data_IF_481287780466
#
_entry.id   IF_481287780466
#
_cell.length_a   1.000
_cell.length_b   1.000
_cell.length_c   1.000
_cell.angle_alpha   90.00
_cell.angle_beta   90.00
_cell.angle_gamma   90.00
#
_symmetry.space_group_name_H-M   'P 1'
#
loop_
_entity.id
_entity.type
_entity.pdbx_description
1 polymer ?
#
# COMPACT_ATOMS: atom_id res chain seq x y z
N UNK A 1 -18.76 -10.60 -4.37
CA UNK A 1 -19.96 -11.62 -3.57
C UNK A 1 -20.46 -12.25 -4.22
N UNK A 2 -21.07 -12.92 -5.49
CA UNK A 2 -21.84 -13.50 -6.06
C UNK A 2 -21.03 -15.31 -6.03
N UNK A 3 -19.59 -14.93 -6.77
CA UNK A 3 -18.32 -15.95 -6.77
C UNK A 3 -18.16 -16.51 -5.28
N UNK A 4 -18.34 -15.63 -4.30
CA UNK A 4 -17.57 -16.61 -3.17
C UNK A 4 -18.81 -17.27 -2.42
N UNK A 5 -19.87 -16.55 -2.79
CA UNK A 5 -21.08 -17.21 -2.20
C UNK A 5 -21.12 -18.45 -3.30
N UNK A 6 -21.33 -18.58 -4.02
CA UNK A 6 -21.05 -20.17 -4.66
C UNK A 6 -20.44 -21.20 -4.38
N UNK A 7 -19.25 -20.60 -3.58
CA UNK A 7 -18.00 -21.60 -3.07
C UNK A 7 -18.23 -21.61 -1.39
N UNK A 8 -19.44 -21.51 -0.87
CA UNK A 8 -20.08 -21.76 0.22
C UNK A 8 -19.58 -20.99 1.68
N UNK A 9 -19.06 -19.70 0.81
CA UNK A 9 -18.57 -18.61 1.89
C UNK A 9 -19.85 -17.62 2.32
N UNK A 10 -20.03 -17.67 3.48
CA UNK A 10 -21.21 -16.80 3.97
C UNK A 10 -20.99 -15.13 2.85
N UNK A 11 -22.18 -14.91 2.87
CA UNK A 11 -22.87 -13.42 1.78
C UNK A 11 -22.15 -12.25 2.80
N UNK A 12 -22.30 -12.13 4.12
CA UNK A 12 -22.07 -11.16 4.66
C UNK A 12 -20.38 -11.61 4.94
N UNK A 13 -19.85 -12.84 5.56
CA UNK A 13 -18.40 -12.72 5.29
C UNK A 13 -17.89 -11.85 4.04
N UNK A 14 -18.46 -12.24 2.82
CA UNK A 14 -17.62 -12.31 1.56
C UNK A 14 -17.97 -10.69 0.93
N UNK A 15 -19.23 -9.88 1.84
CA UNK A 15 -18.77 -8.41 1.66
C UNK A 15 -17.84 -7.66 2.46
N UNK A 16 -18.22 -8.22 3.49
CA UNK A 16 -16.83 -7.90 4.71
C UNK A 16 -15.58 -7.96 3.71
N UNK A 17 -15.03 -9.20 3.21
CA UNK A 17 -13.66 -9.28 2.57
C UNK A 17 -13.26 -8.61 1.35
N UNK A 18 -14.51 -8.43 0.91
CA UNK A 18 -14.84 -7.57 -0.86
C UNK A 18 -14.33 -6.07 0.16
N UNK A 19 -15.23 -5.28 1.10
CA UNK A 19 -14.91 -4.20 1.49
C UNK A 19 -12.98 -3.73 1.99
N UNK A 20 -12.41 -5.40 2.74
CA UNK A 20 -11.36 -4.64 3.21
C UNK A 20 -9.74 -4.67 1.71
N UNK A 21 -10.53 -5.54 0.48
CA UNK A 21 -9.40 -5.77 -0.16
C UNK A 21 -10.08 -4.30 -1.36
N UNK A 22 -11.55 -3.49 -1.43
CA UNK A 22 -11.89 -2.04 -1.78
C UNK A 22 -10.70 -1.53 -0.61
N UNK A 23 -10.62 -1.29 0.39
CA UNK A 23 -9.79 -0.48 1.56
C UNK A 23 -8.81 -0.22 1.34
N UNK A 24 -7.70 -1.90 0.77
CA UNK A 24 -6.68 -1.58 0.58
C UNK A 24 -6.18 -1.07 -0.59
N UNK A 25 -6.97 -1.24 -1.95
CA UNK A 25 -6.96 -0.41 -3.86
C UNK A 25 -6.75 0.73 -3.11
N UNK A 26 -7.97 1.62 -2.31
CA UNK A 26 -7.95 2.60 -2.31
C UNK A 26 -7.82 3.62 -1.15
N UNK A 27 -6.77 2.67 -0.43
CA UNK A 27 -6.09 3.78 0.44
C UNK A 27 -4.89 3.78 0.16
N UNK A 28 -4.33 5.46 -0.14
CA UNK A 28 -3.52 5.85 -0.56
C UNK A 28 -2.57 5.19 0.81
N UNK A 29 -1.25 4.99 0.12
CA UNK A 29 0.04 5.31 1.19
C UNK A 29 0.17 5.79 1.48
N UNK A 30 0.06 5.77 3.51
CA UNK A 30 -0.05 7.15 4.84
C UNK A 30 1.28 7.89 4.28
N UNK A 31 2.28 7.41 3.40
CA UNK A 31 3.46 8.47 3.31
C UNK A 31 3.58 9.74 2.07
N UNK A 32 2.02 9.93 1.33
CA UNK A 32 2.00 10.76 0.88
C UNK A 32 1.77 11.95 0.93
N UNK A 33 2.66 12.91 0.99
CA UNK A 33 2.63 14.07 1.98
C UNK A 33 1.99 15.37 1.19
N UNK A 34 0.68 15.66 2.01
CA UNK A 34 -0.22 16.85 1.86
C UNK A 34 -0.04 17.67 0.19
N UNK A 35 0.08 17.39 -0.77
CA UNK A 35 -0.08 17.51 -2.34
C UNK A 35 -1.12 17.57 -2.88
N UNK A 36 -2.37 17.90 -2.93
CA UNK A 36 -3.52 17.57 -3.78
C UNK A 36 -3.19 17.29 -5.60
N UNK A 37 -2.18 16.32 -6.29
CA UNK A 37 -1.75 15.95 -7.29
C UNK A 37 -2.99 14.92 -7.22
N UNK A 38 -4.06 14.95 -8.63
CA UNK A 38 -4.93 13.98 -8.88
C UNK A 38 -4.20 12.61 -9.14
N UNK A 39 -4.54 11.80 -8.39
CA UNK A 39 -4.15 10.62 -8.18
C UNK A 39 -4.25 9.84 -9.53
N UNK A 40 -3.48 9.64 -10.74
CA UNK A 40 -4.19 8.66 -11.80
C UNK A 40 -3.80 7.44 -11.51
N UNK A 41 -5.41 6.60 -11.47
CA UNK A 41 -5.19 5.54 -11.69
C UNK A 41 -4.69 4.62 -12.14
N UNK A 42 -3.45 4.25 -12.40
CA UNK A 42 -3.22 3.29 -13.09
C UNK A 42 -4.08 1.63 -13.08
N UNK A 43 -4.94 1.41 -14.17
CA UNK A 43 -5.90 0.48 -14.51
C UNK A 43 -5.10 -0.94 -14.46
N UNK A 44 -4.15 -1.40 -14.88
CA UNK A 44 -3.07 -2.09 -14.74
C UNK A 44 -2.49 -2.73 -13.84
N UNK A 45 -2.34 -1.76 -12.67
CA UNK A 45 -1.69 -1.82 -11.06
C UNK A 45 -2.92 -2.16 -10.26
N UNK A 46 -4.28 -1.58 -11.01
CA UNK A 46 -5.16 -1.59 -9.77
C UNK A 46 -4.93 -2.53 -8.93
N UNK A 47 -5.20 -3.71 -9.21
CA UNK A 47 -5.44 -5.00 -8.10
C UNK A 47 -4.10 -5.30 -7.76
N UNK A 48 -2.92 -4.87 -7.89
CA UNK A 48 -1.34 -5.67 -7.50
C UNK A 48 -1.58 -5.07 -5.84
N UNK A 49 -1.09 -6.44 -5.50
CA UNK A 49 -0.85 -6.32 -4.10
C UNK A 49 0.54 -6.67 -3.55
N UNK A 50 1.20 -4.87 -2.90
CA UNK A 50 2.46 -4.96 -2.41
C UNK A 50 2.45 -5.58 -1.34
N UNK A 51 3.63 -6.99 -0.82
CA UNK A 51 3.60 -8.00 -0.53
C UNK A 51 3.47 -7.33 1.26
N UNK A 52 4.41 -6.36 1.43
CA UNK A 52 4.25 -5.84 2.52
C UNK A 52 3.13 -4.92 2.74
N UNK A 53 2.56 -4.24 2.48
CA UNK A 53 1.93 -3.13 2.63
C UNK A 53 0.42 -4.32 2.49
N UNK A 54 0.58 -4.78 1.84
CA UNK A 54 -0.87 -6.22 2.49
C UNK A 54 -0.69 -6.78 3.58
N UNK A 55 0.21 -7.19 3.76
CA UNK A 55 0.87 -7.88 5.10
C UNK A 55 0.28 -7.08 6.47
N UNK A 56 0.75 -5.60 6.21
CA UNK A 56 0.64 -4.69 7.32
C UNK A 56 -0.83 -4.30 6.93
N UNK A 57 -1.33 -4.06 6.30
CA UNK A 57 -2.54 -4.29 5.98
C UNK A 57 -3.62 -5.01 6.80
N UNK A 58 -3.82 -6.32 6.66
CA UNK A 58 -4.26 -7.34 7.36
C UNK A 58 -3.58 -7.63 8.68
N UNK A 59 -2.86 -6.76 9.64
CA UNK A 59 -1.93 -7.11 10.84
C UNK A 59 -2.75 -6.07 11.13
N UNK A 60 -2.98 -4.18 10.78
CA UNK A 60 -3.71 -3.65 11.12
C UNK A 60 -4.84 -3.60 11.54
N UNK A 61 -6.03 -4.48 10.88
CA UNK A 61 -7.44 -4.89 11.29
C UNK A 61 -7.16 -6.10 11.89
N UNK A 62 -6.05 -7.14 13.05
CA UNK A 62 -6.64 -7.36 13.85
C UNK A 62 -6.77 -6.46 14.94
N UNK A 63 -6.40 -5.00 14.95
CA UNK A 63 -6.86 -4.08 16.20
C UNK A 63 -5.76 -4.13 17.50
N UNK A 64 -5.45 -3.17 18.12
CA UNK A 64 -4.65 -3.20 19.26
C UNK A 64 -5.63 -3.80 20.75
N UNK A 65 -6.91 -2.88 20.77
CA UNK A 65 -7.61 -2.89 21.83
C UNK A 65 -8.90 -4.38 22.07
N UNK A 66 -8.45 -4.48 20.83
CA UNK A 66 -10.09 -5.70 20.59
C UNK A 66 -9.84 -6.76 19.69
N UNK A 67 -9.94 -8.39 20.14
CA UNK A 67 -8.95 -8.99 19.25
C UNK A 67 -9.94 -9.35 17.97
N UNK A 68 -9.88 -8.47 16.77
CA UNK A 68 -10.46 -8.38 15.47
C UNK A 68 -9.44 -9.43 14.56
N UNK A 69 -8.46 -10.28 15.15
CA UNK A 69 -8.12 -11.21 14.35
C UNK A 69 -9.24 -12.41 13.64
N UNK A 70 -9.80 -12.45 14.11
CA UNK A 70 -11.11 -12.85 12.70
C UNK A 70 -11.16 -11.97 11.51
N UNK A 71 -10.81 -10.75 11.83
CA UNK A 71 -10.68 -10.35 10.34
C UNK A 71 -9.42 -10.61 9.63
N UNK A 72 -8.54 -10.71 9.73
CA UNK A 72 -7.11 -11.56 9.35
C UNK A 72 -7.40 -12.55 8.77
N UNK A 73 -7.61 -13.11 9.46
CA UNK A 73 -7.93 -15.22 8.84
C UNK A 73 -9.35 -14.66 7.53
N UNK A 74 -9.85 -13.86 8.10
CA UNK A 74 -11.33 -13.71 6.77
C UNK A 74 -10.77 -12.84 5.98
N UNK A 75 -9.46 -11.91 5.84
CA UNK A 75 -8.65 -11.15 4.98
C UNK A 75 -7.66 -12.65 4.13
N UNK A 76 -7.00 -13.08 5.04
CA UNK A 76 -5.88 -14.05 4.68
C UNK A 76 -6.54 -15.07 3.44
N UNK A 77 -7.75 -15.70 4.23
CA UNK A 77 -8.33 -17.00 4.04
C UNK A 77 -9.37 -16.64 2.61
N UNK A 78 -9.75 -15.32 2.63
CA UNK A 78 -10.92 -14.80 1.79
C UNK A 78 -10.08 -14.76 0.60
N UNK A 79 -8.86 -13.45 1.00
CA UNK A 79 -7.97 -13.68 -0.44
C UNK A 79 -7.66 -14.30 -1.53
N UNK A 80 -7.71 -15.54 -1.08
CA UNK A 80 -7.34 -16.47 -2.27
C UNK A 80 -8.70 -16.96 -2.90
N UNK A 81 -10.02 -16.57 -2.58
CA UNK A 81 -11.20 -16.59 -3.78
C UNK A 81 -11.46 -15.57 -4.02
N UNK A 82 -10.91 -14.00 -3.61
CA UNK A 82 -11.03 -12.31 -4.59
C UNK A 82 -10.18 -12.90 -5.98
N UNK A 83 -8.63 -13.30 -5.46
CA UNK A 83 -7.70 -13.23 -6.41
C UNK A 83 -8.42 -14.51 -7.72
N UNK A 84 -8.59 -15.69 -7.37
CA UNK A 84 -9.46 -16.30 -8.06
C UNK A 84 -10.13 -15.62 -8.97
N UNK A 85 -11.13 -15.20 -8.59
CA UNK A 85 -12.14 -14.37 -9.17
C UNK A 85 -11.77 -13.38 -9.83
N UNK A 86 -11.06 -12.71 -9.86
CA UNK A 86 -10.14 -11.63 -10.40
C UNK A 86 -9.38 -12.21 -11.92
N UNK A 87 -9.20 -13.42 -11.65
CA UNK A 87 -8.18 -14.51 -12.50
C UNK A 87 -9.18 -14.80 -13.56
N UNK A 88 -10.22 -15.75 -12.74
CA UNK A 88 -11.67 -15.91 -13.81
C UNK A 88 -12.30 -15.09 -14.50
N UNK A 89 -12.05 -13.64 -14.31
CA UNK A 89 -12.80 -12.09 -14.92
C UNK A 89 -11.74 -11.84 -15.55
N UNK A 90 -10.66 -12.07 -15.83
CA UNK A 90 -9.62 -11.79 -16.83
C UNK A 90 -9.20 -10.26 -16.54
N UNK A 91 -9.37 -9.97 -14.82
CA UNK A 91 -8.93 -8.62 -14.50
C UNK A 91 -7.75 -8.17 -13.82
N UNK A 92 -7.12 -9.56 -13.90
CA UNK A 92 -5.56 -9.41 -13.86
C UNK A 92 -5.00 -10.82 -14.35
N UNK A 93 -3.74 -10.65 -14.83
CA UNK A 93 -2.71 -11.39 -15.56
C UNK A 93 -2.04 -12.57 -14.96
N UNK A 94 -1.97 -13.99 -15.27
CA UNK A 94 -1.53 -14.55 -15.06
C UNK A 94 0.31 -14.50 -13.86
N UNK A 95 0.90 -13.47 -14.39
CA UNK A 95 1.70 -13.12 -13.36
C UNK A 95 1.44 -12.88 -12.47
N UNK A 96 0.41 -11.35 -11.82
CA UNK A 96 -0.17 -11.11 -10.80
C UNK A 96 -0.44 -12.18 -10.10
N UNK A 97 -1.66 -12.79 -10.21
CA UNK A 97 -1.58 -14.26 -10.21
C UNK A 97 -1.17 -15.26 -9.20
N UNK A 98 0.03 -15.25 -10.04
CA UNK A 98 1.14 -16.43 -9.36
C UNK A 98 2.25 -15.40 -8.60
N UNK A 99 2.26 -14.22 -8.67
CA UNK A 99 2.68 -13.42 -7.40
C UNK A 99 2.01 -13.86 -6.28
N UNK A 100 0.70 -13.48 -6.37
CA UNK A 100 -0.08 -13.32 -5.13
C UNK A 100 -0.19 -14.57 -4.55
N UNK A 101 -0.09 -15.84 -4.92
CA UNK A 101 -0.12 -17.17 -4.32
C UNK A 101 0.70 -17.76 -3.64
N UNK A 102 2.15 -17.50 -3.04
CA UNK A 102 3.30 -17.53 -2.56
C UNK A 102 3.03 -16.53 -1.38
N UNK A 103 2.91 -15.49 -1.99
CA UNK A 103 2.77 -14.46 -0.77
C UNK A 103 1.86 -14.58 0.27
N UNK A 104 0.41 -14.85 -0.45
CA UNK A 104 -0.89 -15.39 0.55
C UNK A 104 -0.43 -16.27 1.40
N UNK A 105 0.38 -16.89 0.86
CA UNK A 105 0.86 -18.73 1.84
C UNK A 105 1.52 -18.18 2.90
N UNK A 106 2.07 -17.16 2.43
CA UNK A 106 3.52 -17.19 3.18
C UNK A 106 2.66 -16.16 4.33
N UNK A 107 1.52 -15.15 4.31
CA UNK A 107 0.85 -14.46 5.13
C UNK A 107 0.35 -15.34 6.25
N UNK A 108 -0.79 -16.56 5.22
CA UNK A 108 -1.39 -17.50 6.00
C UNK A 108 -0.56 -17.84 7.46
N UNK A 109 0.34 -18.49 6.68
CA UNK A 109 1.75 -19.03 7.62
C UNK A 109 2.06 -18.84 8.44
N UNK A 110 2.43 -17.86 8.40
CA UNK A 110 2.89 -16.41 9.55
C UNK A 110 1.87 -15.95 10.47
N UNK A 111 0.48 -15.86 10.01
CA UNK A 111 -0.69 -15.94 11.10
C UNK A 111 -0.93 -17.34 12.02
N UNK A 112 -0.88 -18.07 11.13
CA UNK A 112 -0.71 -19.58 11.74
C UNK A 112 0.07 -19.34 12.86
N UNK A 113 1.39 -19.22 13.22
CA UNK A 113 2.31 -19.31 13.93
C UNK A 113 2.45 -18.29 15.18
N UNK A 114 1.44 -17.45 14.86
CA UNK A 114 1.52 -16.18 15.53
C UNK A 114 0.27 -16.23 16.78
N UNK A 115 -0.81 -17.37 15.97
CA UNK A 115 -1.89 -17.30 16.97
C UNK A 115 -2.24 -19.02 17.43
N UNK A 116 -0.69 -19.71 17.37
CA UNK A 116 -1.14 -21.63 17.86
C UNK A 116 -1.95 -21.78 18.46
N UNK A 117 -2.04 -20.68 19.81
CA UNK A 117 -2.72 -21.12 21.29
C UNK A 117 -4.21 -21.10 20.85
N UNK A 118 -4.66 -20.12 20.02
CA UNK A 118 -6.21 -19.83 19.50
C UNK A 118 -6.44 -20.16 18.24
N UNK A 119 -5.92 -21.02 16.96
CA UNK A 119 -6.15 -21.14 15.34
C UNK A 119 -8.08 -22.24 15.49
N UNK A 120 -8.06 -22.64 16.53
CA UNK A 120 -9.23 -23.60 16.37
C UNK A 120 -10.20 -22.46 16.30
N UNK A 121 -10.28 -20.78 17.21
CA UNK A 121 -11.00 -20.13 17.23
C UNK A 121 -11.71 -19.50 15.19
N UNK A 122 -10.50 -19.54 14.56
CA UNK A 122 -10.47 -19.12 13.27
C UNK A 122 -11.14 -19.96 12.03
N UNK A 123 -11.67 -21.46 12.85
CA UNK A 123 -12.06 -22.81 12.18
C UNK A 123 -12.70 -22.37 10.41
N UNK A 124 -13.62 -21.44 11.00
CA UNK A 124 -14.79 -21.05 10.28
C UNK A 124 -13.87 -20.63 8.67
N UNK A 125 -12.74 -20.57 8.39
CA UNK A 125 -12.20 -20.53 7.24
C UNK A 125 -12.23 -21.73 6.49
N UNK A 126 -12.18 -22.83 6.94
CA UNK A 126 -12.12 -24.06 6.56
C UNK A 126 -13.67 -24.99 6.48
N UNK A 127 -14.45 -23.85 6.57
CA UNK A 127 -16.01 -24.13 6.01
C UNK A 127 -16.47 -24.00 4.64
N UNK A 128 -15.36 -23.47 3.75
CA UNK A 128 -15.76 -22.98 2.61
C UNK A 128 -15.50 -23.84 1.84
N UNK A 129 -15.88 -24.03 0.25
CA UNK A 129 -14.93 -25.17 -0.52
C UNK A 129 -14.04 -24.54 -0.71
N UNK A 130 -13.00 -25.46 -1.10
CA UNK A 130 -11.15 -25.21 -1.75
C UNK A 130 -11.17 -24.01 -2.32
N UNK A 131 -10.77 -22.94 -2.56
CA UNK A 131 -10.34 -22.21 -3.72
C UNK A 131 -9.31 -22.80 -4.59
N UNK A 132 -10.20 -22.50 -5.91
CA UNK A 132 -9.41 -22.87 -6.91
C UNK A 132 -7.62 -22.72 -7.27
N UNK A 133 -7.50 -21.84 -6.65
CA UNK A 133 -5.75 -21.48 -5.99
C UNK A 133 -5.36 -22.96 -4.94
N UNK A 134 -5.50 -23.34 -4.42
CA UNK A 134 -5.39 -24.23 -3.17
C UNK A 134 -5.61 -25.77 -3.53
N UNK A 135 -4.82 -26.57 -3.47
CA UNK A 135 -4.54 -27.90 -2.93
C UNK A 135 -5.40 -28.76 -1.56
N UNK A 136 -6.02 -30.12 -1.93
CA UNK A 136 -6.80 -30.60 -0.83
C UNK A 136 -6.15 -30.90 -0.01
N UNK A 137 -4.70 -31.15 -0.45
CA UNK A 137 -3.45 -31.34 0.95
C UNK A 137 -3.17 -30.52 1.79
N UNK A 138 -2.65 -29.35 1.01
CA UNK A 138 -2.75 -27.90 1.44
C UNK A 138 -3.83 -27.58 2.64
N UNK A 139 -4.76 -27.94 2.36
CA UNK A 139 -5.91 -27.92 3.50
C UNK A 139 -6.38 -28.48 4.50
N UNK A 140 -6.42 -30.21 3.70
CA UNK A 140 -6.07 -31.26 4.90
C UNK A 140 -4.72 -30.89 6.13
N UNK A 141 -3.40 -30.53 5.71
CA UNK A 141 -2.89 -30.06 6.76
C UNK A 141 -3.24 -29.13 7.38
N UNK A 142 -3.18 -27.83 7.14
CA UNK A 142 -3.92 -26.48 7.36
C UNK A 142 -5.19 -26.90 8.52
N UNK A 143 -6.45 -27.75 8.06
CA UNK A 143 -7.11 -28.16 9.00
C UNK A 143 -6.68 -29.01 10.03
N UNK A 144 -5.82 -30.16 9.82
CA UNK A 144 -5.26 -30.50 11.09
C UNK A 144 -4.47 -30.08 12.58
N UNK A 145 -3.72 -28.87 11.45
CA UNK A 145 -2.98 -27.78 12.57
C UNK A 145 -3.95 -26.92 13.12
N UNK A 146 -4.88 -26.87 12.73
CA UNK A 146 -6.29 -25.89 13.58
C UNK A 146 -7.15 -26.78 14.34
N UNK A 147 -7.59 -27.93 13.75
CA UNK A 147 -7.96 -28.58 15.03
C UNK A 147 -7.14 -29.71 16.33
N UNK A 148 -5.74 -29.25 15.98
CA UNK A 148 -4.57 -29.62 17.08
C UNK A 148 -5.03 -28.64 18.35
N UNK A 149 -4.84 -27.28 17.95
CA UNK A 149 -5.28 -26.54 19.07
C UNK A 149 -6.31 -26.41 19.55
N UNK A 150 -7.56 -27.00 18.93
CA UNK A 150 -8.71 -27.18 19.99
C UNK A 150 -8.39 -28.15 20.93
N UNK A 151 -7.87 -29.61 20.75
CA UNK A 151 -7.63 -29.97 22.03
C UNK A 151 -6.65 -29.28 22.80
N UNK A 152 -5.69 -28.60 22.57
CA UNK A 152 -4.96 -27.69 23.78
C UNK A 152 -5.07 -27.12 24.18
N UNK A 153 -6.08 -26.05 23.60
CA UNK A 153 -7.05 -25.09 24.51
C UNK A 153 -7.87 -25.78 26.02
N UNK A 154 -7.71 -26.90 26.24
CA UNK A 154 -7.73 -27.66 27.43
C UNK A 154 -6.25 -27.92 27.87
N UNK A 155 -5.41 -27.80 27.37
CA UNK A 155 -4.33 -28.25 28.57
C UNK A 155 -2.89 -26.85 28.11
N UNK A 156 -1.96 -27.50 28.89
CA UNK A 156 -0.34 -26.67 28.35
C UNK A 156 -0.34 -26.82 26.56
N UNK A 157 -0.02 -25.76 25.94
CA UNK A 157 0.51 -25.65 24.78
C UNK A 157 1.87 -26.54 24.61
N UNK A 158 1.93 -27.41 23.35
CA UNK A 158 3.43 -28.14 23.12
C UNK A 158 4.15 -27.75 22.41
N UNK A 159 3.86 -26.34 21.60
CA UNK A 159 5.00 -24.96 20.89
C UNK A 159 5.72 -24.41 21.56
N UNK A 160 6.80 -24.41 21.07
CA UNK A 160 7.61 -23.22 21.79
C UNK A 160 7.02 -21.91 21.61
N UNK A 161 7.80 -21.17 22.46
CA UNK A 161 7.20 -19.64 22.51
C UNK A 161 7.35 -18.99 20.93
N UNK A 162 6.69 -18.31 20.24
CA UNK A 162 7.29 -17.28 18.56
C UNK A 162 8.66 -17.10 18.80
N UNK A 163 8.57 -16.45 19.79
CA UNK A 163 10.28 -15.72 19.54
C UNK A 163 11.15 -16.77 19.87
N UNK A 164 11.06 -18.30 20.15
CA UNK A 164 12.24 -19.61 20.17
C UNK A 164 11.96 -20.36 18.61
N UNK A 165 10.74 -20.19 17.80
CA UNK A 165 10.65 -20.70 16.53
C UNK A 165 11.52 -20.11 15.39
N UNK A 166 12.66 -20.73 15.07
CA UNK A 166 13.25 -20.17 13.99
C UNK A 166 12.94 -19.83 12.60
N UNK A 167 11.52 -21.06 12.46
CA UNK A 167 11.23 -20.42 11.18
C UNK A 167 10.25 -19.39 11.36
N UNK A 168 9.34 -19.18 12.41
CA UNK A 168 8.86 -18.11 12.59
C UNK A 168 10.10 -16.56 12.35
N UNK A 169 10.97 -16.44 13.00
CA UNK A 169 12.06 -15.27 12.71
C UNK A 169 12.20 -15.62 11.33
N UNK A 170 12.55 -16.32 10.83
CA UNK A 170 12.75 -16.40 9.35
C UNK A 170 11.90 -15.74 8.44
N UNK A 171 10.52 -16.24 8.20
CA UNK A 171 8.96 -15.99 8.02
C UNK A 171 9.04 -14.17 8.16
N UNK A 172 8.98 -13.79 9.56
CA UNK A 172 9.04 -12.54 9.93
C UNK A 172 10.09 -11.60 9.13
N UNK A 173 11.48 -12.32 9.38
CA UNK A 173 12.52 -11.57 8.43
C UNK A 173 11.94 -11.16 7.45
N UNK A 174 11.81 -12.20 6.23
CA UNK A 174 11.18 -11.90 4.99
C UNK A 174 10.42 -10.79 4.91
N UNK A 175 9.33 -10.88 5.05
CA UNK A 175 8.11 -9.68 5.32
C UNK A 175 8.83 -8.15 6.06
N UNK A 176 10.07 -8.32 6.94
CA UNK A 176 10.52 -6.77 7.10
C UNK A 176 11.75 -6.87 5.88
N UNK A 177 12.60 -8.01 5.36
CA UNK A 177 13.16 -7.00 4.51
C UNK A 177 12.35 -6.84 3.26
N UNK A 178 11.66 -7.35 2.73
CA UNK A 178 10.54 -6.80 1.66
C UNK A 178 10.57 -5.43 1.45
N UNK A 179 10.49 -4.71 2.84
CA UNK A 179 9.93 -3.29 2.52
C UNK A 179 11.14 -2.33 2.22
N UNK A 180 12.19 -2.93 2.53
CA UNK A 180 13.18 -1.96 1.88
C UNK A 180 13.78 -2.05 0.79
N UNK A 181 13.31 -3.17 0.15
CA UNK A 181 14.12 -3.23 -1.18
C UNK A 181 12.71 -2.84 -2.21
N UNK A 182 11.55 -2.24 -2.10
CA UNK A 182 10.46 -1.54 -2.73
C UNK A 182 11.21 0.00 -2.20
N UNK A 183 11.11 0.43 -1.02
CA UNK A 183 11.53 1.63 -0.80
C UNK A 183 12.59 2.43 -1.73
N UNK A 184 13.35 1.53 -2.13
CA UNK A 184 14.34 1.85 -3.12
C UNK A 184 14.23 1.84 -4.30
N UNK A 185 12.86 1.00 -5.05
CA UNK A 185 12.34 0.73 -6.29
C UNK A 185 11.94 1.82 -6.55
N UNK A 186 11.05 2.65 -5.96
CA UNK A 186 10.34 3.59 -5.74
C UNK A 186 10.84 4.85 -5.67
N UNK A 187 11.41 5.43 -4.93
CA UNK A 187 12.66 5.71 -4.59
C UNK A 187 12.88 6.95 -5.65
N UNK A 188 12.22 7.99 -6.31
CA UNK A 188 12.66 8.63 -7.89
C UNK A 188 13.88 8.89 -7.29
N UNK A 189 14.88 8.23 -8.68
CA UNK A 189 16.13 8.34 -9.02
C UNK A 189 16.60 9.99 -8.67
N UNK A 190 17.58 9.64 -7.82
CA UNK A 190 18.08 11.33 -6.85
C UNK A 190 18.06 11.88 -8.14
N UNK A 191 17.49 12.90 -8.53
CA UNK A 191 17.68 14.05 -9.77
C UNK A 191 18.97 14.66 -8.80
N UNK A 192 19.89 14.99 -9.17
CA UNK A 192 21.16 15.99 -9.06
C UNK A 192 20.46 17.09 -8.40
N UNK A 193 20.44 17.73 -7.03
CA UNK A 193 20.36 18.73 -6.63
C UNK A 193 20.23 19.57 -7.28
N UNK A 194 18.96 20.45 -7.69
CA UNK A 194 18.94 21.08 -9.00
C UNK A 194 19.24 22.58 -8.28
N UNK A 195 20.46 23.07 -8.41
CA UNK A 195 20.95 24.28 -8.00
C UNK A 195 19.82 25.67 -7.68
N UNK A 196 19.80 26.06 -6.34
CA UNK A 196 18.68 27.24 -6.23
C UNK A 196 18.80 28.49 -7.39
N UNK A 197 17.45 28.59 -7.96
CA UNK A 197 17.45 29.55 -9.15
C UNK A 197 17.20 30.70 -8.04
N UNK A 198 18.05 31.53 -8.32
CA UNK A 198 18.16 32.94 -7.53
C UNK A 198 17.24 33.23 -8.34
N UNK A 199 15.94 33.62 -7.24
CA UNK A 199 14.97 34.37 -7.91
C UNK A 199 15.23 35.81 -7.93
N UNK A 200 15.77 36.78 -9.31
CA UNK A 200 15.76 38.08 -9.25
C UNK A 200 14.63 38.83 -8.93
N UNK A 201 14.87 39.64 -7.68
CA UNK A 201 14.03 40.77 -7.46
C UNK A 201 13.53 41.39 -8.41
N UNK A 202 12.15 41.15 -8.89
CA UNK A 202 11.46 42.03 -9.35
C UNK A 202 11.21 43.31 -8.43
N UNK A 203 11.16 44.29 -9.14
CA UNK A 203 11.10 45.69 -8.37
C UNK A 203 9.66 45.75 -7.91
N UNK A 204 9.08 46.57 -6.98
CA UNK A 204 7.93 46.45 -6.39
C UNK A 204 7.13 47.78 -7.47
N UNK A 205 5.75 47.56 -7.28
CA UNK A 205 5.39 48.42 -8.07
C UNK A 205 5.32 50.07 -8.24
N UNK A 206 5.28 50.22 -6.50
CA UNK A 206 5.43 51.71 -6.40
C UNK A 206 6.94 52.28 -6.23
N UNK A 207 8.23 51.26 -6.24
CA UNK A 207 9.61 51.42 -5.97
C UNK A 207 9.94 51.95 -7.07
N UNK A 208 11.03 53.33 -6.81
CA UNK A 208 11.63 53.83 -7.83
C UNK A 208 12.80 53.67 -8.19
N UNK A 209 12.76 53.31 -9.64
CA UNK A 209 13.95 53.12 -10.22
C UNK A 209 14.67 53.68 -11.50
N UNK A 210 16.12 53.33 -11.72
CA UNK A 210 16.71 54.52 -12.51
C UNK A 210 16.68 53.58 -13.87
N UNK A 211 16.36 54.28 -15.00
CA UNK A 211 16.26 53.36 -16.09
C UNK A 211 16.65 54.17 -17.40
N UNK A 212 17.25 53.12 -18.37
CA UNK A 212 18.01 53.62 -18.95
C UNK A 212 17.41 53.12 -20.83
N UNK A 213 17.19 54.24 -21.41
CA UNK A 213 15.99 53.94 -22.69
C UNK A 213 17.28 53.73 -24.22
N UNK A 214 17.21 52.58 -24.88
CA UNK A 214 17.17 52.33 -26.09
C UNK A 214 18.12 53.82 -26.83
N UNK A 215 17.57 55.02 -26.58
CA UNK A 215 18.50 55.85 -27.20
C UNK A 215 19.15 56.50 -26.40
N UNK A 216 19.51 56.23 -25.34
CA UNK A 216 20.43 56.57 -24.60
C UNK A 216 20.34 57.61 -22.99
N UNK A 217 19.15 57.65 -23.20
CA UNK A 217 18.08 58.95 -22.50
C UNK A 217 18.19 58.24 -21.01
N UNK A 218 18.58 58.70 -20.37
CA UNK A 218 18.35 57.89 -18.54
C UNK A 218 17.79 58.43 -17.54
N UNK A 219 16.76 58.26 -17.08
CA UNK A 219 15.71 58.59 -16.45
C UNK A 219 16.05 58.13 -15.17
N UNK A 220 16.23 58.93 -13.92
CA UNK A 220 16.32 58.69 -12.48
C UNK A 220 14.73 58.80 -11.55
N UNK A 221 15.16 57.67 -10.71
CA UNK A 221 13.92 57.52 -9.57
C UNK A 221 12.64 57.82 -10.27
N UNK A 222 12.18 56.97 -11.25
CA UNK A 222 10.94 57.19 -11.64
C UNK A 222 10.18 55.50 -11.02
N UNK A 223 8.83 56.01 -10.95
CA UNK A 223 8.16 54.57 -9.85
C UNK A 223 8.04 53.54 -11.01
N UNK A 224 8.18 52.30 -10.84
CA UNK A 224 8.63 51.36 -11.35
C UNK A 224 7.33 50.86 -12.31
N UNK A 225 5.65 51.26 -12.01
CA UNK A 225 4.80 51.10 -13.01
C UNK A 225 4.40 52.06 -13.84
N UNK A 226 5.44 53.20 -14.26
CA UNK A 226 5.68 53.89 -15.32
C UNK A 226 6.08 53.94 -16.05
N UNK A 227 6.76 52.83 -16.04
CA UNK A 227 7.88 52.20 -16.84
C UNK A 227 7.96 50.68 -16.98
N UNK A 228 7.18 49.65 -16.61
CA UNK A 228 7.09 48.48 -16.49
C UNK A 228 6.57 47.66 -17.70
N UNK A 229 5.57 48.64 -18.54
CA UNK A 229 5.38 47.93 -19.68
C UNK A 229 6.45 48.31 -21.18
N UNK A 230 7.43 49.48 -20.72
CA UNK A 230 8.56 49.81 -21.59
C UNK A 230 9.84 48.75 -20.80
N UNK A 231 10.13 48.34 -20.08
CA UNK A 231 10.85 47.30 -19.47
C UNK A 231 10.57 45.89 -19.54
N UNK A 232 9.54 45.31 -19.68
CA UNK A 232 8.90 44.28 -20.26
C UNK A 232 9.08 43.84 -21.76
N UNK A 233 9.16 45.19 -22.10
CA UNK A 233 8.59 45.34 -23.79
C UNK A 233 10.30 45.11 -24.36
N UNK A 234 11.42 45.32 -23.87
CA UNK A 234 12.72 45.47 -24.10
C UNK A 234 12.95 46.82 -24.61
N UNK A 235 12.53 48.16 -24.34
CA UNK A 235 12.57 49.60 -24.77
C UNK A 235 13.16 50.56 -23.48
N UNK A 236 13.53 49.68 -22.31
CA UNK A 236 14.84 50.33 -21.08
C UNK A 236 14.93 49.14 -20.48
N UNK A 237 16.12 49.39 -20.34
CA UNK A 237 16.31 48.28 -18.86
C UNK A 237 16.56 49.40 -17.58
N UNK A 238 16.42 48.53 -16.51
CA UNK A 238 16.66 49.08 -15.32
C UNK A 238 18.09 48.65 -14.66
N UNK A 239 18.18 50.07 -14.52
CA UNK A 239 19.76 50.31 -13.53
C UNK A 239 20.32 49.99 -12.49
N UNK A 240 21.01 48.76 -11.66
CA UNK A 240 20.66 48.98 -10.17
C UNK A 240 21.69 50.84 -9.74
#
# INVERSE_FOLDING_TARGET
MRYMHSRRVPFNVSGVIWDFFYEYWESPEEDIDEYEEEIEINEDEYFHLEPKGFYGFAEKQSGFMLDYRINTAAILWGGSYVYDFLYAAHLISAEEYGQFQPMIQRAQKLFMKENYDALWEYSFVHQWEIPDSKSGQQVAEEQAAFARTFEWARGSSPFPKKEDDPEWQALRGEFQEERTTWLDRISPRSVPPTQPIRAEKKPGRNEKVDVKYADGTIKRGVKYKKVQRGVEGGKCEIMD
#
